data_IF_326799060660
#
_entry.id   IF_326799060660
#
_cell.length_a   1.000
_cell.length_b   1.000
_cell.length_c   1.000
_cell.angle_alpha   90.00
_cell.angle_beta   90.00
_cell.angle_gamma   90.00
#
_symmetry.space_group_name_H-M   'P 1'
#
loop_
_entity.id
_entity.type
_entity.pdbx_description
1 polymer ?
#
# COMPACT_ATOMS: atom_id res chain seq x y z
N UNK A 1 25.79 17.30 -3.52
CA UNK A 1 26.83 17.28 -4.64
C UNK A 1 26.00 16.46 -5.59
N UNK A 2 26.55 15.86 -6.88
CA UNK A 2 25.95 15.33 -7.82
C UNK A 2 24.88 14.69 -7.49
N UNK A 3 24.93 13.70 -6.52
CA UNK A 3 24.00 12.39 -6.32
C UNK A 3 22.98 13.24 -5.38
N UNK A 4 22.62 14.06 -4.85
CA UNK A 4 21.30 14.50 -4.42
C UNK A 4 20.55 14.95 -5.25
N UNK A 5 21.08 15.63 -6.51
CA UNK A 5 20.41 16.00 -7.42
C UNK A 5 20.05 14.63 -8.30
N UNK A 6 20.41 14.22 -8.70
CA UNK A 6 19.95 13.00 -9.35
C UNK A 6 18.95 11.93 -8.45
N UNK A 7 19.31 11.89 -7.06
CA UNK A 7 17.99 10.50 -6.38
C UNK A 7 16.83 11.60 -6.02
N UNK A 8 16.83 12.88 -6.02
CA UNK A 8 15.75 14.02 -5.77
C UNK A 8 13.92 13.69 -6.31
N UNK A 9 14.55 13.48 -7.93
CA UNK A 9 13.05 13.11 -8.59
C UNK A 9 12.36 12.11 -7.95
N UNK A 10 13.57 10.98 -7.99
CA UNK A 10 12.91 9.29 -7.80
C UNK A 10 12.52 9.24 -6.72
N UNK A 11 12.77 10.10 -5.15
CA UNK A 11 12.64 10.41 -4.34
C UNK A 11 11.02 10.50 -4.29
N UNK A 12 10.79 12.06 -4.48
CA UNK A 12 9.47 12.26 -4.57
C UNK A 12 8.29 11.17 -5.12
N UNK A 13 8.97 10.62 -6.41
CA UNK A 13 7.97 9.94 -6.99
C UNK A 13 7.85 8.98 -5.88
N UNK A 14 8.31 8.08 -5.05
CA UNK A 14 8.41 7.20 -4.03
C UNK A 14 7.47 8.14 -2.97
N UNK A 15 7.56 8.98 -2.55
CA UNK A 15 6.76 9.56 -2.04
C UNK A 15 5.00 9.81 -2.48
N UNK A 16 5.22 10.37 -3.98
CA UNK A 16 3.61 10.45 -4.37
C UNK A 16 3.34 8.88 -4.86
N UNK A 17 3.94 7.92 -4.90
CA UNK A 17 3.51 6.56 -4.69
C UNK A 17 3.13 6.00 -3.47
N UNK A 18 3.82 6.22 -2.69
CA UNK A 18 3.81 5.71 -1.23
C UNK A 18 2.41 6.07 -0.07
N UNK A 19 1.91 7.26 -0.25
CA UNK A 19 1.41 8.36 0.56
C UNK A 19 -0.28 7.98 0.34
N UNK A 20 -0.52 8.17 -1.26
CA UNK A 20 -1.69 7.70 -1.83
C UNK A 20 -2.11 6.19 -1.80
N UNK A 21 -1.36 5.09 -1.88
CA UNK A 21 -1.57 3.75 -2.21
C UNK A 21 -1.70 3.28 -0.44
N UNK A 22 -1.15 3.89 0.30
CA UNK A 22 -1.38 3.34 1.76
C UNK A 22 -2.68 4.22 2.33
N UNK A 23 -2.95 5.53 1.88
CA UNK A 23 -4.17 5.56 2.06
C UNK A 23 -5.16 4.74 1.37
N UNK A 24 -5.47 4.99 0.37
CA UNK A 24 -6.33 4.12 -0.77
C UNK A 24 -6.44 2.62 0.40
N UNK A 25 -5.29 1.99 0.27
CA UNK A 25 -5.67 0.99 0.37
C UNK A 25 -6.00 0.68 2.23
N UNK A 26 -5.31 1.50 2.84
CA UNK A 26 -6.05 1.37 4.20
C UNK A 26 -7.27 1.33 4.86
N UNK A 27 -8.03 2.53 3.78
CA UNK A 27 -9.17 3.00 3.94
C UNK A 27 -10.21 1.99 3.53
N UNK A 28 -9.99 1.41 2.21
CA UNK A 28 -11.01 0.21 1.76
C UNK A 28 -10.66 -1.19 2.39
N UNK A 29 -9.82 -1.40 3.17
CA UNK A 29 -9.21 -2.33 4.35
C UNK A 29 -10.15 -2.13 5.33
N UNK A 30 -10.49 -1.16 5.97
CA UNK A 30 -10.58 -0.38 6.92
C UNK A 30 -12.49 -0.34 6.57
N UNK A 31 -12.80 0.01 5.56
CA UNK A 31 -14.58 0.19 5.18
C UNK A 31 -14.60 -1.69 4.99
N UNK A 32 -13.94 -2.15 4.37
CA UNK A 32 -13.97 -3.96 3.94
C UNK A 32 -14.02 -4.53 4.92
N UNK A 33 -13.23 -4.57 5.77
CA UNK A 33 -13.25 -5.28 7.40
C UNK A 33 -14.34 -4.81 8.21
N UNK A 34 -14.70 -3.38 8.21
CA UNK A 34 -16.32 -3.06 8.75
C UNK A 34 -17.58 -3.64 8.21
N UNK A 35 -17.69 -4.34 7.00
CA UNK A 35 -18.79 -4.80 6.35
C UNK A 35 -18.59 -6.35 6.73
N UNK A 36 -17.43 -6.61 6.72
CA UNK A 36 -17.41 -7.99 6.67
C UNK A 36 -17.45 -8.57 8.35
N UNK A 37 -17.05 -7.34 9.46
CA UNK A 37 -17.97 -7.88 10.44
C UNK A 37 -19.20 -7.42 11.24
N UNK A 38 -19.62 -6.35 11.13
CA UNK A 38 -20.51 -5.57 11.64
C UNK A 38 -21.77 -5.20 11.02
N UNK A 39 -21.55 -5.32 9.38
CA UNK A 39 -22.35 -5.02 8.40
C UNK A 39 -22.95 -6.41 7.71
N UNK A 40 -23.10 -7.46 8.41
CA UNK A 40 -23.27 -8.68 7.61
C UNK A 40 -24.00 -8.94 6.66
N UNK A 41 -23.73 -9.47 5.59
CA UNK A 41 -24.87 -9.85 4.34
C UNK A 41 -24.49 -11.24 4.28
N UNK A 42 -25.35 -11.61 3.15
CA UNK A 42 -25.46 -12.98 2.45
C UNK A 42 -23.79 -13.26 1.28
N UNK A 43 -23.27 -14.14 2.01
CA UNK A 43 -21.80 -14.35 1.45
C UNK A 43 -20.84 -13.62 1.69
N UNK A 44 -20.76 -12.76 2.55
CA UNK A 44 -20.02 -12.27 3.47
C UNK A 44 -18.50 -13.04 3.58
N UNK A 45 -18.68 -14.46 3.97
CA UNK A 45 -17.63 -14.87 3.69
C UNK A 45 -16.80 -15.65 2.87
N UNK A 46 -17.97 -15.91 1.94
CA UNK A 46 -17.17 -16.06 0.63
C UNK A 46 -16.15 -15.01 -0.08
N UNK A 47 -16.87 -13.65 0.18
CA UNK A 47 -15.93 -12.56 0.07
C UNK A 47 -14.70 -12.51 1.33
N UNK A 48 -14.38 -12.99 2.08
CA UNK A 48 -13.52 -13.08 2.71
C UNK A 48 -12.64 -13.80 2.79
N UNK A 49 -13.44 -15.14 2.38
CA UNK A 49 -12.51 -16.17 1.60
C UNK A 49 -11.32 -15.73 0.44
N UNK A 50 -12.10 -14.77 -0.40
CA UNK A 50 -11.67 -14.57 -1.45
C UNK A 50 -10.35 -13.48 -1.89
N UNK A 51 -10.70 -12.64 -0.74
CA UNK A 51 -9.59 -11.39 0.13
C UNK A 51 -8.82 -12.28 0.74
N UNK A 52 -8.95 -13.06 1.16
CA UNK A 52 -7.85 -13.75 2.04
C UNK A 52 -7.00 -14.90 0.98
N UNK A 53 -7.79 -15.16 0.05
CA UNK A 53 -6.96 -16.15 -0.42
C UNK A 53 -5.81 -15.11 -1.34
N UNK A 54 -6.46 -13.89 -1.86
CA UNK A 54 -5.68 -12.60 -2.06
C UNK A 54 -4.61 -12.48 -1.78
N UNK A 55 -3.62 -12.75 -0.30
CA UNK A 55 -3.05 -12.32 0.79
C UNK A 55 -1.76 -13.90 0.10
N UNK A 56 -2.64 -15.02 -0.37
CA UNK A 56 -1.29 -15.58 -0.72
C UNK A 56 -0.91 -15.55 -2.53
N UNK A 57 -1.54 -15.28 -2.82
CA UNK A 57 -1.36 -14.72 -4.24
C UNK A 57 0.19 -14.36 -4.54
N UNK A 58 1.15 -15.13 -5.21
CA UNK A 58 2.48 -14.88 -5.07
C UNK A 58 2.52 -13.06 -6.29
N UNK A 59 3.05 -12.23 -5.73
CA UNK A 59 3.43 -10.91 -6.68
C UNK A 59 4.06 -11.29 -8.05
N UNK A 60 4.66 -12.11 -8.31
CA UNK A 60 5.07 -12.53 -9.79
C UNK A 60 3.82 -12.77 -10.41
N UNK A 61 2.77 -13.77 -10.03
CA UNK A 61 2.00 -14.25 -10.82
C UNK A 61 0.82 -13.16 -11.19
N UNK A 62 0.87 -12.00 -10.68
CA UNK A 62 0.13 -11.26 -11.00
C UNK A 62 0.84 -9.99 -12.23
N UNK A 63 2.12 -9.69 -11.93
CA UNK A 63 2.93 -9.07 -12.88
C UNK A 63 2.14 -9.33 -14.42
N UNK A 64 2.23 -9.59 -15.52
CA UNK A 64 1.45 -10.03 -16.42
C UNK A 64 0.12 -9.18 -16.56
N UNK A 65 -0.77 -10.35 -15.87
CA UNK A 65 -2.18 -9.81 -15.93
C UNK A 65 -2.15 -7.81 -15.34
N UNK A 66 -1.17 -7.39 -14.42
CA UNK A 66 -1.94 -6.31 -14.08
C UNK A 66 -0.73 -4.89 -15.31
N UNK A 67 0.31 -5.28 -15.80
CA UNK A 67 0.73 -4.90 -16.80
C UNK A 67 -0.06 -4.71 -18.33
N UNK A 68 -0.52 -5.51 -18.47
CA UNK A 68 -1.91 -5.16 -19.10
C UNK A 68 -2.99 -4.73 -18.75
N UNK A 69 -3.45 -4.64 -17.48
CA UNK A 69 -4.60 -3.82 -16.92
C UNK A 69 -4.35 -2.43 -17.09
N UNK A 70 -2.66 -1.93 -16.78
CA UNK A 70 -2.69 -0.78 -16.76
C UNK A 70 -2.70 -0.09 -18.20
N UNK A 71 -2.00 -0.91 -19.48
CA UNK A 71 -1.88 -0.91 -20.75
C UNK A 71 -3.09 -0.49 -21.00
N UNK A 72 -4.41 -0.93 -20.81
CA UNK A 72 -5.71 -0.89 -21.35
C UNK A 72 -6.50 0.55 -20.44
N UNK A 73 -5.93 0.51 -19.49
CA UNK A 73 -5.72 2.07 -18.99
C UNK A 73 -5.32 3.23 -19.14
N UNK A 74 -4.65 3.06 -20.01
CA UNK A 74 -3.43 4.21 -20.30
C UNK A 74 -2.21 4.63 -19.30
N UNK A 75 -2.31 3.69 -18.14
CA UNK A 75 -1.52 4.54 -16.93
C UNK A 75 -0.13 3.72 -16.97
N UNK A 76 0.16 3.03 -18.19
CA UNK A 76 1.47 2.27 -17.53
C UNK A 76 2.40 3.27 -17.95
N UNK A 77 3.62 3.08 -16.95
CA UNK A 77 5.10 3.80 -16.96
C UNK A 77 4.10 5.12 -16.42
N UNK A 78 3.77 5.37 -15.14
CA UNK A 78 3.15 6.27 -14.36
C UNK A 78 3.27 5.84 -12.72
N UNK A 79 3.54 6.97 -12.25
CA UNK A 79 3.06 7.11 -10.46
C UNK A 79 1.62 6.46 -10.18
N UNK A 80 0.94 7.11 -11.36
CA UNK A 80 -0.36 6.39 -10.86
C UNK A 80 -0.65 4.98 -11.11
N UNK A 81 0.02 4.59 -12.00
CA UNK A 81 -0.19 3.01 -12.51
C UNK A 81 0.41 2.01 -11.42
N UNK A 82 1.58 2.63 -10.44
CA UNK A 82 2.11 2.32 -9.36
C UNK A 82 1.24 2.28 -8.13
N UNK A 83 0.15 3.73 -8.00
CA UNK A 83 -0.69 3.57 -6.80
C UNK A 83 -1.71 2.84 -7.18
N UNK A 84 -2.27 2.70 -8.14
CA UNK A 84 -2.80 1.33 -8.44
C UNK A 84 -2.84 -0.16 -7.99
N UNK A 85 -1.57 -0.50 -8.50
CA UNK A 85 -0.99 -1.75 -8.29
C UNK A 85 -0.65 -1.95 -6.70
N UNK A 86 -0.09 -0.49 -6.03
CA UNK A 86 -0.28 -1.17 -4.59
C UNK A 86 -1.07 -1.12 -3.54
N UNK A 87 -2.10 -0.38 -4.60
CA UNK A 87 -3.37 -0.44 -3.74
C UNK A 87 -4.28 -1.95 -3.75
N UNK A 88 -4.35 -2.23 -4.83
CA UNK A 88 -4.95 -2.98 -5.00
C UNK A 88 -4.49 -4.07 -4.74
N UNK A 89 -3.12 -4.59 -4.35
CA UNK A 89 -2.23 -5.83 -3.81
C UNK A 89 -2.37 -5.34 -2.53
N UNK A 90 -2.80 -4.28 -1.50
CA UNK A 90 -2.57 -4.45 -0.81
C UNK A 90 -4.08 -4.05 0.25
N UNK A 91 -5.10 -4.19 -0.71
CA UNK A 91 -6.64 -4.72 -0.05
C UNK A 91 -6.90 -6.07 0.71
N UNK A 92 -6.10 -7.19 0.58
CA UNK A 92 -6.41 -8.24 1.02
C UNK A 92 -5.78 -8.45 2.18
N UNK A 93 -4.72 -7.56 2.51
CA UNK A 93 -3.92 -7.84 3.87
C UNK A 93 -4.70 -6.78 4.59
N UNK A 94 -4.67 -5.49 4.38
CA UNK A 94 -5.33 -4.18 5.20
C UNK A 94 -7.11 -4.70 5.82
N UNK A 95 -7.54 -5.71 4.58
CA UNK A 95 -8.51 -5.72 5.00
C UNK A 95 -8.97 -7.09 6.03
N UNK A 96 -7.98 -8.08 5.96
CA UNK A 96 -7.07 -8.97 6.87
C UNK A 96 -7.04 -8.42 8.61
N UNK A 97 -6.10 -7.22 7.97
CA UNK A 97 -5.50 -6.62 9.94
C UNK A 97 -7.13 -6.14 10.04
N UNK A 98 -7.83 -5.10 9.83
CA UNK A 98 -9.15 -4.52 10.36
C UNK A 98 -10.18 -5.08 10.52
N UNK A 99 -9.85 -6.74 9.54
CA UNK A 99 -11.53 -7.63 10.33
C UNK A 99 -11.31 -8.44 11.26
N UNK A 100 -9.48 -8.81 11.48
CA UNK A 100 -9.24 -9.08 13.02
C UNK A 100 -9.48 -8.54 14.06
N UNK A 101 -9.73 -6.79 13.59
CA UNK A 101 -8.95 -5.88 14.71
C UNK A 101 -10.95 -5.83 15.60
N UNK A 102 -12.07 -5.61 14.08
CA UNK A 102 -13.36 -5.20 14.38
C UNK A 102 -13.66 -6.89 15.00
N UNK A 103 -13.69 -7.75 14.76
CA UNK A 103 -14.17 -9.22 15.48
C UNK A 103 -14.11 -8.67 16.61
N UNK A 104 -12.75 -8.40 17.81
CA UNK A 104 -12.51 -8.33 19.17
C UNK A 104 -13.64 -6.67 19.61
N UNK A 105 -13.86 -5.79 18.71
CA UNK A 105 -14.93 -4.72 19.00
C UNK A 105 -16.30 -5.13 19.13
N UNK A 106 -16.81 -5.14 20.92
CA UNK A 106 -18.21 -5.05 20.65
C UNK A 106 -18.93 -4.81 19.75
N UNK A 107 -19.71 -6.04 19.51
CA UNK A 107 -21.14 -5.60 18.83
C UNK A 107 -22.11 -4.96 19.03
N UNK A 108 -22.33 -4.07 20.41
CA UNK A 108 -23.22 -3.95 21.25
C UNK A 108 -23.17 -2.35 21.45
N UNK A 109 -22.42 -1.83 20.46
CA UNK A 109 -21.03 -0.44 20.00
C UNK A 109 -22.28 -0.33 18.81
N UNK A 110 -22.26 -1.15 18.04
CA UNK A 110 -22.90 -0.74 16.80
C UNK A 110 -24.25 -1.05 17.01
N UNK A 111 -24.82 -1.67 17.72
CA UNK A 111 -26.43 -1.88 18.14
C UNK A 111 -27.22 -0.80 18.87
N UNK A 112 -26.31 -0.08 19.26
CA UNK A 112 -26.52 0.77 20.52
C UNK A 112 -27.03 1.90 19.55
N UNK A 113 -25.68 2.01 18.89
CA UNK A 113 -25.55 3.37 17.64
C UNK A 113 -26.98 3.62 16.74
N UNK A 114 -26.81 2.07 16.27
CA UNK A 114 -28.77 1.73 15.22
C UNK A 114 -29.52 2.03 16.11
N UNK A 115 -29.65 1.93 17.41
CA UNK A 115 -31.21 2.46 18.24
C UNK A 115 -30.59 3.84 17.98
N UNK A 116 -29.77 4.92 18.32
CA UNK A 116 -29.78 6.08 18.40
C UNK A 116 -29.80 6.57 16.55
N UNK A 117 -30.49 5.90 15.39
CA UNK A 117 -30.30 6.46 14.55
C UNK A 117 -29.18 6.45 14.01
N UNK A 118 -28.29 5.85 14.21
CA UNK A 118 -26.41 6.28 13.34
C UNK A 118 -26.86 5.17 12.06
N UNK A 119 -27.25 6.12 10.53
CA UNK A 119 -26.63 5.11 9.36
C UNK A 119 -25.04 4.47 9.54
N UNK A 120 -24.85 3.69 8.78
CA UNK A 120 -23.57 2.73 7.82
C UNK A 120 -22.48 4.23 8.20
N UNK A 121 -22.28 5.13 7.44
CA UNK A 121 -20.89 5.64 7.29
C UNK A 121 -21.18 6.99 8.58
N UNK A 122 -22.31 7.01 9.35
CA UNK A 122 -22.09 7.95 10.99
C UNK A 122 -21.49 6.56 12.38
N UNK A 123 -21.77 5.52 11.51
CA UNK A 123 -21.30 4.59 12.75
C UNK A 123 -19.38 3.91 12.41
N UNK A 124 -18.94 4.04 10.96
CA UNK A 124 -18.01 3.51 10.66
C UNK A 124 -16.80 4.96 11.06
N UNK A 125 -17.60 6.53 10.76
CA UNK A 125 -16.63 7.38 10.82
C UNK A 125 -17.00 7.86 12.51
N UNK A 126 -17.50 7.75 12.66
CA UNK A 126 -17.61 8.71 14.19
C UNK A 126 -17.33 7.35 15.52
N UNK A 127 -17.20 6.16 14.91
CA UNK A 127 -17.14 4.93 16.28
C UNK A 127 -16.02 3.96 16.02
N UNK A 128 -16.40 3.70 15.03
CA UNK A 128 -15.17 2.22 14.66
C UNK A 128 -13.88 3.23 14.00
N UNK A 129 -14.08 4.00 13.26
CA UNK A 129 -12.43 4.82 12.59
C UNK A 129 -11.79 5.68 13.86
N UNK A 130 -12.31 6.08 14.73
CA UNK A 130 -12.05 6.41 16.53
C UNK A 130 -11.15 5.60 17.08
N UNK A 131 -11.72 4.24 17.31
CA UNK A 131 -11.19 3.01 18.25
C UNK A 131 -10.30 2.54 17.40
N UNK A 132 -10.16 2.65 16.33
CA UNK A 132 -9.12 1.82 15.43
C UNK A 132 -7.71 2.50 14.81
N UNK A 133 -7.60 3.42 15.79
CA UNK A 133 -6.39 4.32 15.93
C UNK A 133 -5.29 3.39 15.87
N UNK A 134 -4.91 2.27 17.12
CA UNK A 134 -4.39 1.20 16.82
C UNK A 134 -3.58 0.25 15.89
N UNK A 135 -5.02 -0.09 15.17
CA UNK A 135 -4.64 -1.42 14.13
C UNK A 135 -4.20 -0.18 12.28
N UNK A 136 -4.97 1.23 12.36
CA UNK A 136 -4.39 2.33 11.44
C UNK A 136 -2.67 1.91 11.68
N UNK A 137 -2.45 2.80 12.78
CA UNK A 137 -0.87 3.28 12.98
C UNK A 137 0.28 1.74 12.17
N UNK A 138 -0.59 0.56 12.94
CA UNK A 138 0.05 -1.01 12.61
C UNK A 138 -0.04 -1.35 11.15
N UNK A 139 -1.18 -1.08 10.82
CA UNK A 139 -1.35 -0.78 9.05
C UNK A 139 -0.94 -0.22 8.15
N UNK A 140 -0.27 0.98 8.68
CA UNK A 140 0.15 2.15 7.78
C UNK A 140 1.62 1.91 7.75
N UNK A 141 1.82 1.45 9.03
CA UNK A 141 3.44 1.58 9.38
C UNK A 141 3.68 0.05 8.00
N UNK A 142 2.95 -0.72 8.30
CA UNK A 142 3.52 -1.89 7.49
C UNK A 142 3.47 -1.92 6.29
N UNK A 143 1.80 -1.14 5.51
CA UNK A 143 2.14 -1.18 4.24
C UNK A 143 2.94 0.02 3.74
N UNK A 144 3.50 1.10 4.66
CA UNK A 144 4.11 2.32 4.28
C UNK A 144 5.84 1.40 3.62
N UNK A 145 5.72 0.85 5.00
CA UNK A 145 7.36 -0.11 4.44
C UNK A 145 7.60 -1.22 3.02
N UNK A 146 6.13 -1.64 3.20
CA UNK A 146 6.29 -2.91 1.75
C UNK A 146 6.36 -2.00 0.76
N UNK A 147 5.48 -0.84 0.35
CA UNK A 147 5.44 -0.11 -0.88
C UNK A 147 6.51 0.03 -0.89
N UNK A 148 7.45 1.14 0.36
CA UNK A 148 8.69 2.16 -0.36
C UNK A 148 9.34 1.07 -0.53
N UNK A 149 9.64 -0.27 -0.22
CA UNK A 149 10.86 -1.23 -0.05
C UNK A 149 10.26 -2.00 -1.48
N UNK A 150 9.60 -1.66 -1.88
CA UNK A 150 9.48 -2.11 -3.25
C UNK A 150 10.37 -2.47 -4.16
N UNK A 151 10.90 -3.27 -4.80
CA UNK A 151 11.32 -2.70 -6.14
C UNK A 151 11.25 -3.45 -7.34
N UNK A 152 9.95 -5.12 -7.20
CA UNK A 152 9.48 -5.61 -8.37
C UNK A 152 8.80 -5.15 -9.24
N UNK A 153 7.67 -4.44 -8.38
CA UNK A 153 6.52 -3.61 -9.40
C UNK A 153 7.20 -2.39 -9.79
N UNK A 154 7.74 -1.54 -9.18
CA UNK A 154 8.57 -0.38 -9.48
C UNK A 154 9.27 -0.71 -10.78
N UNK A 155 10.65 -1.79 -11.01
CA UNK A 155 10.75 -2.24 -12.01
C UNK A 155 10.31 -2.86 -13.41
N UNK A 156 9.00 -3.38 -12.79
CA UNK A 156 7.83 -3.98 -13.80
C UNK A 156 7.30 -3.14 -14.70
N UNK A 157 6.58 -1.73 -13.74
CA UNK A 157 5.89 -1.14 -14.37
C UNK A 157 5.82 0.41 -14.42
N UNK A 158 7.46 1.01 -14.07
CA UNK A 158 7.64 2.22 -14.19
C UNK A 158 9.36 2.44 -14.76
N UNK A 159 9.91 2.78 -15.73
CA UNK A 159 11.38 2.89 -16.42
C UNK A 159 11.52 4.72 -16.67
N UNK A 160 12.56 4.72 -16.70
CA UNK A 160 13.08 6.17 -16.84
C UNK A 160 12.41 7.21 -15.55
N UNK A 161 11.86 8.23 -15.85
CA UNK A 161 11.65 9.78 -14.60
C UNK A 161 10.63 9.24 -14.17
N UNK A 162 9.53 8.25 -14.13
CA UNK A 162 8.92 7.35 -13.65
C UNK A 162 9.00 6.51 -12.49
N UNK A 163 9.78 5.96 -12.22
CA UNK A 163 10.58 5.00 -11.36
C UNK A 163 10.75 5.43 -9.65
N UNK A 164 10.31 4.58 -8.96
CA UNK A 164 10.32 5.06 -7.60
C UNK A 164 11.83 4.89 -7.21
N UNK A 165 12.57 5.49 -6.07
CA UNK A 165 13.74 5.60 -5.54
C UNK A 165 14.52 3.81 -5.24
N UNK A 166 14.31 3.25 -5.28
CA UNK A 166 14.17 1.78 -5.06
C UNK A 166 14.96 1.62 -6.32
N UNK A 167 14.27 1.78 -7.62
CA UNK A 167 15.02 0.96 -8.90
C UNK A 167 15.81 2.11 -9.81
N UNK A 168 15.97 3.40 -9.08
CA UNK A 168 16.74 4.37 -9.67
C UNK A 168 18.00 3.97 -8.98
N UNK A 169 17.63 3.46 -7.49
CA UNK A 169 19.11 3.05 -6.78
C UNK A 169 19.97 2.09 -7.09
N UNK A 170 19.10 0.73 -7.24
CA UNK A 170 19.68 -0.75 -8.12
C UNK A 170 20.50 0.03 -9.65
N UNK A 171 19.79 0.58 -9.82
CA UNK A 171 20.47 1.21 -11.52
C UNK A 171 21.90 1.63 -11.78
N UNK A 172 21.58 2.63 -10.56
CA UNK A 172 22.90 3.40 -10.26
C UNK A 172 24.16 2.55 -9.81
N UNK A 173 23.52 1.24 -9.06
CA UNK A 173 24.61 0.33 -8.58
C UNK A 173 24.94 -0.74 -9.62
N UNK A 174 24.08 -0.73 -10.61
CA UNK A 174 24.60 -1.40 -11.81
C UNK A 174 24.99 -0.92 -13.08
N UNK A 175 25.22 0.58 -13.01
CA UNK A 175 25.40 1.08 -14.04
C UNK A 175 27.32 2.06 -13.47
N UNK A 176 27.58 1.63 -12.80
CA UNK A 176 28.88 1.91 -12.61
C UNK A 176 29.97 1.22 -12.66
N UNK A 177 29.75 1.13 -13.82
CA UNK A 177 31.23 0.05 -14.58
C UNK A 177 32.50 0.39 -14.96
N UNK A 178 33.14 1.82 -14.23
CA UNK A 178 34.81 1.92 -14.58
C UNK A 178 35.48 2.29 -13.32
N UNK A 179 34.69 3.05 -12.20
CA UNK A 179 35.40 3.03 -10.80
C UNK A 179 33.99 3.17 -9.80
N UNK A 180 33.99 2.08 -8.84
CA UNK A 180 32.77 1.95 -8.40
C UNK A 180 33.41 3.22 -7.12
N UNK A 181 32.47 4.24 -7.05
CA UNK A 181 32.21 4.90 -5.98
C UNK A 181 31.64 4.64 -4.97
N UNK A 182 31.90 3.72 -4.14
CA UNK A 182 31.49 3.42 -3.25
C UNK A 182 30.45 4.19 -1.74
N UNK A 183 31.45 4.77 -2.02
CA UNK A 183 30.93 6.16 -0.98
C UNK A 183 29.39 6.95 -1.31
N UNK A 184 29.29 6.87 -2.75
CA UNK A 184 28.05 7.73 -3.66
C UNK A 184 26.53 6.53 -3.15
N UNK A 185 27.31 5.52 -3.70
CA UNK A 185 26.63 3.83 -3.76
C UNK A 185 26.03 4.00 -1.81
N UNK A 186 26.91 3.96 -1.47
CA UNK A 186 26.33 3.72 0.31
C UNK A 186 25.41 4.77 1.02
N UNK A 187 25.95 6.14 0.77
CA UNK A 187 25.42 7.26 1.07
C UNK A 187 23.65 7.19 0.27
N UNK A 188 23.41 6.64 -0.87
CA UNK A 188 22.50 6.58 -1.37
C UNK A 188 21.58 5.88 -1.04
N UNK A 189 22.27 4.63 -0.38
CA UNK A 189 21.66 3.78 0.07
C UNK A 189 20.97 4.35 2.13
N UNK A 190 21.46 4.97 2.65
CA UNK A 190 20.99 5.77 3.33
C UNK A 190 20.13 6.18 3.61
N UNK A 191 20.19 6.84 2.48
CA UNK A 191 19.21 8.24 2.17
C UNK A 191 17.91 7.51 1.71
N UNK A 192 17.59 6.28 0.71
CA UNK A 192 16.34 5.68 0.44
C UNK A 192 16.52 4.85 1.56
N UNK A 193 16.69 4.07 2.70
CA UNK A 193 16.43 3.61 4.00
C UNK A 193 15.82 4.04 4.73
N UNK A 194 16.04 5.78 5.46
CA UNK A 194 15.36 6.37 6.20
C UNK A 194 14.44 6.36 6.57
N UNK A 195 13.39 6.50 5.58
CA UNK A 195 11.98 6.63 5.51
C UNK A 195 11.52 5.46 6.44
N UNK A 196 11.88 4.34 6.46
CA UNK A 196 11.82 2.98 6.84
C UNK A 196 12.27 2.53 7.96
N UNK A 197 13.67 3.84 9.18
CA UNK A 197 13.96 3.45 10.03
C UNK A 197 13.32 4.66 10.80
N UNK A 198 12.35 5.29 10.63
CA UNK A 198 11.84 5.97 11.56
C UNK A 198 10.09 5.81 11.77
#
# INVERSE_FOLDING_TARGET
GAGDTFLRPYFWNSIKMVVPAVFFSTFIGAMTGYVLTKWRFKGDQWVFLFLLFGCFIPFQAILLPMARTLGVLGISNSVVGLVLVHTVYGIPFTTLFFRNYYVSVPTELVKAARIDGAGFFKIFFKILLPISAPIIVVTVIWQFTQIWNDFLFGSTFSFGEAAPIQVALNNMVLSSTSVKEYNVDMASAIIAGIPTLI
#
